data_IF_373961371644
#
_entry.id   IF_373961371644
#
_cell.length_a   1.000
_cell.length_b   1.000
_cell.length_c   1.000
_cell.angle_alpha   90.00
_cell.angle_beta   90.00
_cell.angle_gamma   90.00
#
_symmetry.space_group_name_H-M   'P 1'
#
loop_
_entity.id
_entity.type
_entity.pdbx_description
1 polymer ?
#
# COMPACT_ATOMS: atom_id res chain seq x y z
N UNK A 1 -1.05 -18.46 10.04
CA UNK A 1 -0.78 -16.70 9.81
C UNK A 1 -1.79 -16.06 9.65
N UNK A 2 -3.11 -16.77 8.82
CA UNK A 2 -4.21 -15.85 9.76
C UNK A 2 -4.85 -15.46 10.82
N UNK A 3 -4.78 -16.13 11.82
CA UNK A 3 -4.69 -16.50 13.37
C UNK A 3 -3.70 -15.05 14.15
N UNK A 4 -3.04 -15.03 13.52
CA UNK A 4 -1.61 -14.22 14.18
C UNK A 4 -2.13 -13.03 13.26
N UNK A 5 -2.66 -12.40 12.20
CA UNK A 5 -3.08 -11.44 11.81
C UNK A 5 -4.31 -11.11 13.14
N UNK A 6 -5.23 -12.28 12.42
CA UNK A 6 -6.30 -11.96 13.85
C UNK A 6 -7.62 -12.39 13.38
N UNK A 7 -7.96 -13.42 13.39
CA UNK A 7 -8.70 -14.70 12.96
C UNK A 7 -10.83 -13.56 12.72
N UNK A 8 -10.83 -13.05 13.92
CA UNK A 8 -11.97 -12.84 14.21
C UNK A 8 -11.85 -11.27 14.19
N UNK A 9 -10.58 -10.70 13.78
CA UNK A 9 -10.31 -9.46 13.39
C UNK A 9 -11.06 -8.35 11.83
N UNK A 10 -11.74 -7.90 11.95
CA UNK A 10 -12.76 -7.71 11.26
C UNK A 10 -11.57 -6.15 9.64
N UNK A 11 -12.08 -6.95 8.36
CA UNK A 11 -11.57 -6.26 7.35
C UNK A 11 -11.99 -4.55 7.72
N UNK A 12 -11.04 -3.79 7.19
CA UNK A 12 -11.26 -2.53 7.28
C UNK A 12 -10.39 -1.95 6.30
N UNK A 13 -11.39 -1.05 5.22
CA UNK A 13 -11.27 -0.19 4.90
C UNK A 13 -10.43 1.36 5.15
N UNK A 14 -9.36 1.52 5.24
CA UNK A 14 -8.51 2.94 6.18
C UNK A 14 -8.63 4.01 4.75
N UNK A 15 -9.69 4.23 4.00
CA UNK A 15 -9.45 5.65 2.79
C UNK A 15 -11.18 5.23 2.79
N UNK A 16 -11.36 6.64 2.02
CA UNK A 16 -13.18 7.05 2.14
C UNK A 16 -13.10 8.02 1.45
N UNK A 17 -14.70 8.96 1.48
CA UNK A 17 -14.44 10.16 1.10
C UNK A 17 -14.21 11.72 1.49
N UNK A 18 -13.90 11.35 3.02
CA UNK A 18 -13.40 12.43 3.56
C UNK A 18 -11.57 12.44 3.30
N UNK A 19 -11.23 13.91 2.84
CA UNK A 19 -9.63 13.61 2.13
C UNK A 19 -8.55 13.76 3.49
N UNK A 20 -8.98 13.27 4.38
CA UNK A 20 -7.90 13.15 5.42
C UNK A 20 -7.76 11.45 5.69
N UNK A 21 -8.72 10.57 5.17
CA UNK A 21 -8.45 9.21 4.94
C UNK A 21 -7.63 8.87 3.88
N UNK A 22 -6.88 7.42 3.83
CA UNK A 22 -6.16 7.08 3.11
C UNK A 22 -5.11 8.16 2.71
N UNK A 23 -4.04 7.24 1.68
CA UNK A 23 -3.00 8.01 0.58
C UNK A 23 -2.82 8.32 -0.02
N UNK A 24 -3.26 9.74 0.09
CA UNK A 24 -3.63 10.67 -1.19
C UNK A 24 -1.74 10.70 -2.39
N UNK A 25 -2.26 10.95 -3.18
CA UNK A 25 -1.06 10.98 -4.52
C UNK A 25 -1.12 12.27 -4.84
N UNK A 26 -0.06 12.55 -5.83
CA UNK A 26 0.04 13.70 -6.63
C UNK A 26 0.46 13.41 -8.13
N UNK A 27 -0.53 13.97 -9.16
CA UNK A 27 -0.02 13.88 -10.28
C UNK A 27 0.80 14.90 -10.44
N UNK A 28 2.00 14.96 -10.94
CA UNK A 28 3.18 15.84 -11.66
C UNK A 28 3.96 15.40 -13.06
N UNK A 29 4.61 16.00 -13.23
CA UNK A 29 5.13 16.29 -14.73
C UNK A 29 6.50 17.01 -14.79
N UNK A 30 7.04 17.60 -16.26
CA UNK A 30 8.13 18.00 -16.42
C UNK A 30 7.87 19.60 -15.92
N UNK A 31 6.63 20.43 -15.73
CA UNK A 31 6.52 21.36 -14.73
C UNK A 31 6.86 21.61 -13.79
N UNK A 32 6.73 20.76 -12.91
CA UNK A 32 7.22 20.40 -11.42
C UNK A 32 8.50 20.73 -11.25
N UNK A 33 8.88 21.60 -9.57
CA UNK A 33 10.28 21.95 -9.39
C UNK A 33 11.05 20.30 -8.86
N UNK A 34 12.14 19.50 -8.87
CA UNK A 34 12.68 19.09 -8.44
C UNK A 34 13.12 19.53 -7.32
N UNK A 35 12.92 18.89 -6.10
CA UNK A 35 13.23 18.95 -4.78
C UNK A 35 14.60 18.03 -4.28
N UNK A 36 15.57 18.08 -3.76
CA UNK A 36 16.36 17.51 -3.00
C UNK A 36 15.54 17.15 -1.81
N UNK A 37 16.01 15.59 -1.45
CA UNK A 37 15.65 15.38 -0.11
C UNK A 37 16.24 14.98 0.60
N UNK A 38 16.48 14.92 2.25
CA UNK A 38 17.31 14.37 2.89
C UNK A 38 17.05 13.48 3.76
N UNK A 39 17.50 12.32 3.52
CA UNK A 39 16.98 10.99 4.03
C UNK A 39 17.54 10.64 5.52
N UNK A 40 16.45 9.97 6.63
CA UNK A 40 16.74 8.94 7.71
C UNK A 40 17.50 7.79 7.13
N UNK A 41 16.93 7.03 6.63
CA UNK A 41 17.48 5.78 5.98
C UNK A 41 17.97 6.22 3.91
N UNK A 42 19.06 6.76 4.48
CA UNK A 42 19.95 7.16 3.10
C UNK A 42 20.42 6.28 2.77
N UNK A 43 21.10 5.08 3.34
CA UNK A 43 21.29 3.86 2.84
C UNK A 43 20.93 2.92 1.71
N UNK A 44 19.13 3.27 2.14
CA UNK A 44 18.04 2.24 1.52
C UNK A 44 17.29 3.34 0.62
N UNK A 45 18.12 4.31 0.49
CA UNK A 45 16.56 5.45 -0.20
C UNK A 45 17.36 6.11 -1.74
N UNK A 46 16.76 6.08 -2.74
CA UNK A 46 17.08 6.99 -4.13
C UNK A 46 17.42 8.44 -3.96
N UNK A 47 18.89 8.75 -4.42
CA UNK A 47 19.18 9.94 -4.23
C UNK A 47 18.84 10.49 -5.74
N UNK A 48 17.71 11.34 -5.89
CA UNK A 48 17.54 12.30 -7.23
C UNK A 48 16.70 13.14 -6.61
N UNK A 49 16.39 14.34 -7.77
CA UNK A 49 15.71 15.23 -7.92
C UNK A 49 13.80 14.85 -7.82
N UNK A 50 13.12 14.87 -6.81
CA UNK A 50 11.82 14.39 -5.96
C UNK A 50 10.91 15.85 -6.98
N UNK A 51 9.90 15.38 -7.80
CA UNK A 51 9.13 16.44 -8.16
C UNK A 51 7.84 16.88 -7.35
N UNK A 52 8.25 17.60 -6.16
CA UNK A 52 7.05 18.07 -5.20
C UNK A 52 6.66 19.08 -5.41
N UNK A 53 5.61 19.01 -5.71
CA UNK A 53 4.68 20.19 -6.43
C UNK A 53 4.39 21.14 -5.02
N UNK A 54 3.89 22.49 -5.03
CA UNK A 54 4.20 23.71 -4.19
C UNK A 54 2.97 22.96 -3.43
N UNK A 55 2.03 22.69 -3.38
CA UNK A 55 0.80 22.11 -2.21
C UNK A 55 0.85 20.38 -2.53
N UNK A 56 2.07 19.87 -2.07
CA UNK A 56 1.67 18.50 -2.02
C UNK A 56 0.39 17.79 -1.36
N UNK A 57 -0.14 16.93 -1.61
CA UNK A 57 -1.59 15.99 -0.74
C UNK A 57 -0.11 15.11 -0.20
N UNK A 58 0.12 15.28 1.41
CA UNK A 58 1.26 14.52 2.49
C UNK A 58 -0.37 13.41 2.58
N UNK A 59 -0.29 12.17 2.81
CA UNK A 59 -1.14 11.40 3.97
C UNK A 59 -1.59 11.95 5.20
N UNK A 60 -2.17 11.94 6.44
CA UNK A 60 -2.19 12.80 7.47
C UNK A 60 -1.62 11.39 8.48
N UNK A 61 -1.49 12.02 9.74
CA UNK A 61 -0.97 11.28 10.95
C UNK A 61 0.84 11.00 10.80
N UNK A 62 1.59 9.85 11.50
CA UNK A 62 2.26 10.05 11.34
C UNK A 62 3.70 9.72 10.40
N UNK A 63 2.72 8.62 9.27
CA UNK A 63 3.37 8.19 8.22
C UNK A 63 4.10 9.32 7.25
N UNK A 64 2.87 10.33 6.75
CA UNK A 64 3.26 11.11 5.87
C UNK A 64 4.02 11.21 4.54
N UNK A 65 3.14 9.66 4.07
CA UNK A 65 3.50 9.60 2.82
C UNK A 65 2.92 10.83 1.75
N UNK A 66 4.18 10.99 1.39
CA UNK A 66 4.13 11.74 0.00
C UNK A 66 4.29 10.85 -1.57
N UNK A 67 3.24 10.62 -2.50
CA UNK A 67 3.35 9.46 -3.37
C UNK A 67 3.16 10.78 -4.52
N UNK A 68 3.97 10.67 -5.60
CA UNK A 68 3.72 11.46 -6.74
C UNK A 68 3.92 10.83 -7.94
N UNK A 69 2.82 10.59 -9.03
CA UNK A 69 3.12 9.92 -10.32
C UNK A 69 3.31 11.05 -11.13
N UNK A 70 4.59 10.80 -12.11
CA UNK A 70 4.89 11.61 -13.14
C UNK A 70 4.72 10.86 -14.04
N UNK A 71 3.92 11.42 -15.06
CA UNK A 71 3.18 10.95 -16.26
C UNK A 71 3.15 11.02 -17.49
N UNK A 72 4.47 11.77 -17.63
CA UNK A 72 5.49 12.20 -18.52
C UNK A 72 6.70 11.35 -18.31
N UNK A 73 7.47 11.19 -17.51
CA UNK A 73 8.28 10.14 -17.14
C UNK A 73 8.29 8.59 -16.87
N UNK A 74 7.16 8.69 -16.70
CA UNK A 74 6.44 7.25 -16.57
C UNK A 74 6.79 6.61 -15.54
N UNK A 75 6.95 7.47 -14.30
CA UNK A 75 7.80 7.02 -13.10
C UNK A 75 6.91 7.11 -11.38
N UNK A 76 7.03 6.66 -10.95
CA UNK A 76 6.51 7.37 -9.39
C UNK A 76 7.37 7.15 -8.42
N UNK A 77 7.59 8.23 -7.41
CA UNK A 77 8.40 8.84 -6.18
C UNK A 77 7.77 8.69 -5.43
N UNK A 78 8.11 8.17 -4.35
CA UNK A 78 7.00 7.97 -3.15
C UNK A 78 8.52 8.52 -1.76
N UNK A 79 8.04 8.85 -0.99
CA UNK A 79 9.00 9.33 0.73
C UNK A 79 8.07 9.03 1.57
N UNK A 80 8.56 8.03 2.68
CA UNK A 80 7.58 8.21 3.76
C UNK A 80 7.87 9.54 4.93
N UNK A 81 8.02 9.34 5.89
CA UNK A 81 7.71 10.27 7.09
C UNK A 81 8.15 12.21 6.17
N UNK A 82 7.60 12.60 5.46
CA UNK A 82 7.83 13.51 4.35
C UNK A 82 7.63 14.74 5.36
N UNK A 83 8.24 16.08 4.96
CA UNK A 83 8.52 16.76 5.94
C UNK A 83 9.09 18.15 5.40
N UNK A 84 8.38 18.87 4.84
CA UNK A 84 9.09 20.55 4.99
C UNK A 84 9.35 21.15 5.94
N UNK A 85 11.23 21.45 5.83
CA UNK A 85 11.67 22.20 6.98
C UNK A 85 12.15 23.64 6.59
N UNK A 86 12.56 24.35 7.28
CA UNK A 86 13.48 25.54 7.25
C UNK A 86 14.91 25.44 6.18
N UNK A 87 15.30 24.56 5.96
CA UNK A 87 16.85 23.92 5.34
C UNK A 87 16.39 23.00 4.03
N UNK A 88 15.27 22.53 4.04
CA UNK A 88 14.80 22.03 2.67
C UNK A 88 13.57 21.03 3.15
N UNK A 89 13.75 19.94 2.37
CA UNK A 89 12.90 18.23 2.35
C UNK A 89 13.85 17.92 3.15
N UNK A 90 12.88 16.73 4.38
CA UNK A 90 13.35 15.66 4.46
C UNK A 90 12.22 14.22 4.39
N UNK A 91 12.78 13.24 4.59
CA UNK A 91 12.05 12.06 4.74
C UNK A 91 12.82 10.81 5.13
N UNK A 92 11.91 9.50 5.86
CA UNK A 92 12.47 8.98 6.44
C UNK A 92 13.43 8.04 5.28
N UNK A 93 12.58 7.75 4.17
CA UNK A 93 12.82 6.67 2.86
C UNK A 93 12.31 7.86 1.57
N UNK A 94 13.30 7.40 0.81
CA UNK A 94 12.84 7.63 -0.90
C UNK A 94 12.60 6.72 -1.79
N UNK A 95 11.88 6.23 -2.88
CA UNK A 95 11.60 5.65 -3.39
C UNK A 95 11.28 5.63 -4.72
N UNK A 96 12.16 5.28 -5.99
CA UNK A 96 11.76 5.61 -7.26
C UNK A 96 11.32 4.61 -8.26
N UNK A 97 9.91 4.40 -8.65
CA UNK A 97 9.56 3.35 -9.47
C UNK A 97 9.45 3.62 -11.15
N UNK A 98 10.11 2.54 -11.79
CA UNK A 98 9.36 2.91 -13.04
C UNK A 98 7.92 1.77 -13.16
N UNK A 99 7.06 2.71 -13.87
CA UNK A 99 5.92 2.43 -13.95
C UNK A 99 5.99 1.75 -15.36
N UNK A 100 6.71 1.36 -15.90
CA UNK A 100 7.04 0.50 -17.51
C UNK A 100 8.12 -0.56 -16.88
N UNK A 101 8.16 -1.39 -15.87
CA UNK A 101 8.68 -2.37 -15.34
C UNK A 101 8.16 -2.92 -14.11
N UNK A 102 8.39 -4.35 -13.57
CA UNK A 102 8.27 -4.52 -12.56
C UNK A 102 9.59 -5.03 -11.56
N UNK A 103 10.38 -4.22 -12.26
CA UNK A 103 11.70 -4.67 -11.62
C UNK A 103 11.57 -3.85 -9.76
N UNK A 104 12.13 -5.10 -8.84
CA UNK A 104 11.84 -5.09 -7.63
C UNK A 104 13.05 -4.09 -6.87
N UNK A 105 12.91 -3.42 -5.96
CA UNK A 105 14.42 -2.78 -5.08
C UNK A 105 15.12 -4.18 -4.92
N UNK A 106 16.52 -3.63 -4.36
CA UNK A 106 17.57 -4.14 -4.11
C UNK A 106 17.19 -5.35 -2.54
N UNK A 107 17.58 -6.35 -2.81
CA UNK A 107 17.12 -7.20 -1.27
C UNK A 107 17.50 -6.48 -0.08
N UNK A 108 16.75 -6.32 0.40
CA UNK A 108 17.39 -5.86 1.93
C UNK A 108 17.11 -4.18 2.17
N UNK A 109 16.31 -3.91 0.78
CA UNK A 109 15.98 -1.89 1.03
C UNK A 109 14.67 -1.81 1.29
N UNK A 110 14.29 -0.80 1.99
CA UNK A 110 12.97 -0.31 2.61
C UNK A 110 12.87 0.15 1.35
N UNK A 111 11.41 1.16 1.53
CA UNK A 111 10.78 2.01 0.49
C UNK A 111 10.38 3.01 1.48
N UNK A 112 8.93 3.84 0.86
CA UNK A 112 7.98 4.53 1.80
C UNK A 112 7.20 3.09 2.15
N UNK A 113 7.31 2.59 1.68
CA UNK A 113 6.50 1.22 2.32
C UNK A 113 7.51 0.55 3.10
N UNK A 114 6.69 -0.71 4.66
CA UNK A 114 8.20 -1.12 5.30
C UNK A 114 8.26 -2.65 4.53
N UNK A 115 7.64 -2.82 3.77
CA UNK A 115 7.65 -4.29 2.79
C UNK A 115 8.66 -4.12 1.63
N UNK A 116 9.06 -2.98 0.97
CA UNK A 116 10.00 -2.43 0.10
C UNK A 116 9.44 -2.35 -1.23
N UNK A 117 8.22 -2.74 -0.85
CA UNK A 117 6.77 -2.42 -1.98
C UNK A 117 6.25 -0.67 -2.72
N UNK A 118 6.05 -0.61 -3.87
CA UNK A 118 5.58 0.63 -3.65
C UNK A 118 4.24 0.71 -3.39
N UNK A 119 3.92 1.98 -2.88
CA UNK A 119 2.66 1.99 -2.61
C UNK A 119 1.33 2.15 -3.48
N UNK A 120 1.80 3.43 -4.26
CA UNK A 120 0.64 3.64 -5.38
C UNK A 120 0.15 2.82 -6.02
N UNK A 121 0.68 1.98 -6.07
CA UNK A 121 0.32 0.12 -6.90
C UNK A 121 -0.53 -0.67 -6.32
N UNK A 122 -0.75 -0.71 -5.22
CA UNK A 122 -1.44 -1.30 -3.90
C UNK A 122 -2.40 -0.48 -3.11
N UNK A 123 -2.69 0.47 -3.79
CA UNK A 123 -3.63 1.67 -2.81
C UNK A 123 -5.13 1.03 -3.71
N UNK A 124 -6.17 0.88 -3.38
CA UNK A 124 -7.82 0.88 -3.97
C UNK A 124 -7.79 2.24 -4.54
N UNK A 125 -8.38 2.61 -5.71
CA UNK A 125 -8.80 3.77 -6.01
C UNK A 125 -9.87 4.01 -6.79
N UNK A 126 -10.48 4.95 -6.62
CA UNK A 126 -12.16 5.45 -6.82
C UNK A 126 -11.92 5.43 -8.58
N UNK A 127 -11.15 5.70 -9.20
CA UNK A 127 -10.68 5.52 -10.59
C UNK A 127 -11.37 4.23 -11.36
N UNK A 128 -11.22 3.58 -10.45
CA UNK A 128 -10.45 2.03 -10.56
C UNK A 128 -12.04 0.92 -10.47
N UNK A 129 -12.70 1.87 -9.22
CA UNK A 129 -14.07 1.17 -8.71
C UNK A 129 -14.87 1.77 -9.71
N UNK A 130 -14.99 2.88 -10.24
CA UNK A 130 -15.97 3.28 -10.76
C UNK A 130 -15.90 2.99 -12.57
N UNK A 131 -14.48 2.72 -13.10
CA UNK A 131 -14.14 1.66 -13.82
C UNK A 131 -14.60 0.11 -13.96
N UNK A 132 -15.03 -0.28 -13.08
CA UNK A 132 -15.63 -1.58 -12.40
C UNK A 132 -14.91 -2.75 -12.33
N UNK A 133 -13.16 -2.60 -12.26
CA UNK A 133 -12.57 -3.70 -11.94
C UNK A 133 -10.84 -2.52 -11.80
N UNK A 134 -10.63 -3.68 -10.54
CA UNK A 134 -8.75 -3.45 -9.66
C UNK A 134 -8.88 -4.48 -10.22
N UNK A 135 -7.70 -4.35 -10.78
CA UNK A 135 -6.07 -5.34 -11.93
C UNK A 135 -5.35 -5.54 -11.05
N UNK A 136 -4.92 -5.31 -9.49
CA UNK A 136 -4.00 -5.68 -8.84
C UNK A 136 -4.52 -6.09 -7.58
N UNK A 137 -2.92 -6.74 -7.29
CA UNK A 137 -3.50 -6.87 -5.34
C UNK A 137 -3.68 -5.38 -4.77
N UNK A 138 -3.91 -5.97 -3.22
CA UNK A 138 -4.43 -4.36 -2.27
C UNK A 138 -3.44 -4.59 -1.43
N UNK A 139 -2.72 -3.34 -1.22
CA UNK A 139 -1.72 -3.97 0.05
C UNK A 139 -2.93 -3.56 1.77
N UNK A 140 -2.15 -4.76 2.70
CA UNK A 140 -3.07 -4.53 4.32
C UNK A 140 -1.74 -4.49 4.95
N UNK A 141 -1.89 -4.47 6.15
CA UNK A 141 -1.42 -4.82 7.63
C UNK A 141 -1.87 -5.16 8.39
N UNK A 142 -0.59 -5.91 9.25
CA UNK A 142 -0.90 -6.63 10.19
C UNK A 142 -0.30 -6.36 11.67
N UNK A 143 -0.66 -6.67 12.80
CA UNK A 143 -0.30 -6.03 13.78
C UNK A 143 1.24 -6.12 14.17
N UNK A 144 1.69 -7.43 13.97
CA UNK A 144 3.43 -7.95 13.81
C UNK A 144 3.37 -8.73 12.87
N UNK A 145 4.61 -8.43 12.33
CA UNK A 145 5.39 -9.16 11.13
C UNK A 145 6.70 -10.02 11.99
N UNK A 146 6.97 -11.06 11.58
CA UNK A 146 8.51 -11.38 11.79
C UNK A 146 9.56 -11.03 10.88
N UNK A 147 10.91 -11.21 11.46
CA UNK A 147 12.09 -10.26 10.98
C UNK A 147 12.95 -10.65 9.19
N UNK A 148 11.62 -11.12 9.15
CA UNK A 148 11.42 -12.03 7.39
C UNK A 148 10.71 -11.49 6.81
N UNK A 149 11.16 -11.53 5.14
CA UNK A 149 10.17 -11.21 4.22
C UNK A 149 9.77 -12.21 3.11
N UNK A 150 8.95 -12.26 2.09
CA UNK A 150 8.87 -13.36 0.57
C UNK A 150 8.17 -12.68 -0.52
N UNK A 151 8.85 -13.13 -1.50
CA UNK A 151 8.29 -12.28 -2.32
C UNK A 151 6.74 -11.74 -2.50
N UNK A 152 6.51 -11.01 -3.15
CA UNK A 152 7.44 -9.76 -3.73
C UNK A 152 8.55 -8.81 -2.58
N UNK A 153 8.17 -9.42 -1.42
CA UNK A 153 8.48 -7.87 -0.56
C UNK A 153 10.46 -8.31 -0.71
N UNK A 154 10.85 -6.85 -0.49
CA UNK A 154 12.19 -7.01 -0.30
C UNK A 154 13.17 -6.49 1.08
N UNK A 155 11.91 -6.22 1.65
CA UNK A 155 12.38 -5.55 3.11
C UNK A 155 11.84 -6.34 4.48
N UNK A 156 11.70 -6.19 5.80
CA UNK A 156 10.49 -6.59 7.12
C UNK A 156 11.24 -5.24 8.08
N UNK A 157 9.90 -5.44 8.76
CA UNK A 157 9.91 -4.59 9.62
C UNK A 157 10.04 -4.70 10.83
N UNK A 158 9.47 -6.12 11.18
CA UNK A 158 9.23 -7.24 12.26
C UNK A 158 10.42 -7.58 13.43
N UNK A 159 9.88 -8.15 14.09
CA UNK A 159 10.30 -8.69 15.30
C UNK A 159 10.05 -10.37 15.63
N UNK A 160 10.88 -11.00 15.96
CA UNK A 160 10.53 -12.53 16.15
C UNK A 160 10.62 -13.11 15.22
N UNK A 161 9.73 -14.75 15.05
CA UNK A 161 10.12 -15.88 14.63
C UNK A 161 8.54 -16.27 13.48
N UNK A 162 9.29 -16.49 12.31
CA UNK A 162 7.81 -16.53 11.27
C UNK A 162 6.80 -18.04 11.58
N UNK A 163 7.15 -18.74 12.76
CA UNK A 163 6.34 -19.77 13.00
C UNK A 163 5.30 -19.13 14.02
N UNK A 164 5.49 -17.99 14.32
CA UNK A 164 3.59 -17.13 15.12
C UNK A 164 3.72 -15.86 14.49
N UNK A 165 4.18 -15.40 13.86
CA UNK A 165 4.01 -14.11 12.85
C UNK A 165 4.01 -14.06 11.40
N UNK A 166 3.07 -13.44 10.66
CA UNK A 166 3.76 -13.52 9.02
C UNK A 166 4.77 -12.92 8.69
N UNK A 167 5.40 -12.97 7.64
CA UNK A 167 5.93 -12.25 6.91
C UNK A 167 5.88 -11.06 6.06
N UNK A 168 7.15 -10.16 5.86
CA UNK A 168 5.87 -8.87 4.96
C UNK A 168 6.13 -9.86 3.23
N UNK A 169 5.62 -9.42 2.83
CA UNK A 169 5.16 -10.00 1.69
C UNK A 169 4.39 -11.02 1.78
N UNK A 170 3.46 -11.52 2.30
CA UNK A 170 2.67 -12.70 2.66
C UNK A 170 1.29 -12.73 1.77
N UNK A 171 1.29 -13.39 0.95
CA UNK A 171 0.05 -12.77 0.23
C UNK A 171 -1.50 -13.66 0.67
N UNK A 172 -2.57 -13.02 1.00
CA UNK A 172 -3.97 -13.76 1.23
C UNK A 172 -5.00 -13.42 0.48
N UNK A 173 -5.60 -13.78 0.08
CA UNK A 173 -6.87 -13.56 -0.65
C UNK A 173 -8.47 -14.12 0.05
N UNK A 174 -9.09 -13.34 -0.20
CA UNK A 174 -10.83 -14.00 -0.07
C UNK A 174 -10.89 -15.03 -0.66
N UNK A 175 -11.60 -15.81 0.24
CA UNK A 175 -11.89 -17.26 0.24
C UNK A 175 -13.08 -17.29 -1.35
N UNK A 176 -13.05 -18.13 -2.03
CA UNK A 176 -13.85 -17.77 -3.68
C UNK A 176 -15.46 -18.03 -2.90
N UNK A 177 -15.69 -18.92 -1.80
CA UNK A 177 -16.84 -19.20 -1.31
C UNK A 177 -17.71 -18.15 -0.54
N UNK A 178 -16.97 -17.01 -0.15
CA UNK A 178 -17.42 -15.82 0.23
C UNK A 178 -18.75 -15.41 -0.79
N UNK A 179 -19.92 -15.28 0.10
CA UNK A 179 -20.94 -14.39 -0.85
C UNK A 179 -21.03 -12.80 -0.69
N UNK A 180 -20.57 -12.36 -2.19
CA UNK A 180 -20.63 -11.18 -2.61
C UNK A 180 -21.92 -10.00 -2.17
N UNK A 181 -22.98 -10.84 -2.76
CA UNK A 181 -24.43 -10.44 -3.80
C UNK A 181 -24.59 -9.51 -2.28
N UNK A 182 -24.68 -9.42 -1.21
CA UNK A 182 -25.18 -8.28 -0.05
C UNK A 182 -24.52 -7.52 -0.25
N UNK A 183 -23.42 -6.68 -0.70
CA UNK A 183 -22.36 -5.73 -0.57
C UNK A 183 -22.86 -5.07 -1.81
N UNK A 184 -22.27 -3.77 -1.34
CA UNK A 184 -23.01 -2.56 -2.32
C UNK A 184 -22.40 -2.77 -3.64
N UNK A 185 -22.68 -1.77 -4.73
CA UNK A 185 -21.55 -1.78 -6.07
C UNK A 185 -20.18 -1.69 -6.02
N UNK A 186 -19.54 -0.44 -5.01
CA UNK A 186 -18.43 0.13 -4.99
C UNK A 186 -17.66 -1.43 -4.27
N UNK A 187 -17.96 -1.64 -3.76
CA UNK A 187 -17.66 -3.11 -2.25
C UNK A 187 -17.48 -4.38 -2.70
N UNK A 188 -18.24 -4.42 -4.09
CA UNK A 188 -18.28 -5.49 -5.24
C UNK A 188 -16.93 -5.62 -6.07
N UNK A 189 -17.15 -5.10 -6.22
CA UNK A 189 -15.64 -4.27 -7.02
C UNK A 189 -14.31 -4.85 -6.52
N UNK A 190 -13.90 -3.99 -5.07
CA UNK A 190 -13.03 -4.84 -4.42
C UNK A 190 -12.64 -5.92 -3.76
N UNK A 191 -14.33 -6.70 -3.55
CA UNK A 191 -14.32 -8.30 -3.19
C UNK A 191 -14.02 -8.94 -4.35
N UNK A 192 -14.24 -8.22 -5.68
CA UNK A 192 -13.29 -9.26 -6.56
C UNK A 192 -12.15 -9.05 -6.61
N UNK A 193 -11.64 -7.99 -6.63
CA UNK A 193 -10.10 -7.99 -7.00
C UNK A 193 -9.55 -8.65 -5.63
N UNK A 194 -10.02 -8.76 -4.33
CA UNK A 194 -9.50 -9.60 -3.28
C UNK A 194 -9.86 -10.89 -3.79
N UNK A 195 -10.68 -11.37 -4.20
CA UNK A 195 -10.57 -13.11 -4.54
C UNK A 195 -9.61 -13.43 -5.65
N UNK A 196 -9.52 -12.43 -6.65
CA UNK A 196 -8.92 -12.63 -7.91
C UNK A 196 -7.32 -12.40 -7.77
N UNK A 197 -7.04 -11.48 -7.28
CA UNK A 197 -5.45 -10.63 -6.83
C UNK A 197 -5.12 -10.71 -5.51
N UNK A 198 -6.10 -10.95 -4.64
CA UNK A 198 -5.73 -11.15 -3.23
C UNK A 198 -5.31 -10.07 -2.43
N UNK A 199 -4.50 -9.56 -1.31
CA UNK A 199 -3.95 -8.69 -1.03
C UNK A 199 -2.65 -9.14 -0.21
N UNK A 200 -1.42 -8.29 -0.16
CA UNK A 200 0.25 -8.19 0.01
C UNK A 200 0.42 -7.75 1.58
N UNK A 201 0.87 -8.22 2.90
CA UNK A 201 1.39 -8.01 3.44
C UNK A 201 2.74 -6.42 3.41
N UNK A 202 2.12 -5.18 3.56
CA UNK A 202 3.07 -4.56 3.47
C UNK A 202 3.57 -3.44 4.29
N UNK A 203 2.93 -3.50 5.78
CA UNK A 203 2.95 -2.71 6.90
C UNK A 203 2.37 -3.28 8.19
N UNK A 204 3.14 -2.99 9.45
CA UNK A 204 2.73 -2.90 10.57
C UNK A 204 1.82 -1.84 10.65
N UNK A 205 0.69 -2.40 11.13
CA UNK A 205 -0.73 -1.62 11.84
C UNK A 205 -1.98 -2.56 12.33
N UNK A 206 -2.77 -1.64 11.99
CA UNK A 206 -3.80 -2.53 12.55
C UNK A 206 -4.59 -3.39 11.77
N UNK A 207 -4.74 -4.78 12.45
CA UNK A 207 -5.22 -6.23 11.31
C UNK A 207 -6.06 -5.35 10.48
N UNK A 208 -5.98 -6.42 9.47
CA UNK A 208 -7.08 -6.12 7.70
C UNK A 208 -7.30 -5.01 7.21
N UNK A 209 -6.52 -4.04 8.06
CA UNK A 209 -6.76 -2.81 7.47
C UNK A 209 -6.21 -2.55 5.87
N UNK A 210 -7.12 -2.52 4.95
CA UNK A 210 -6.66 -2.20 3.17
C UNK A 210 -6.53 -1.15 3.06
N UNK A 211 -5.62 -0.22 2.52
CA UNK A 211 -5.42 1.25 1.73
C UNK A 211 -5.72 1.72 0.76
N UNK A 212 -6.31 2.74 0.61
CA UNK A 212 -6.69 3.31 -0.77
C UNK A 212 -6.40 4.84 -0.90
N UNK A 213 -7.01 5.45 -1.82
CA UNK A 213 -6.82 6.91 -2.15
C UNK A 213 -8.20 7.69 -1.59
N UNK A 214 -8.38 8.79 -1.11
CA UNK A 214 -8.74 9.54 -0.71
C UNK A 214 -10.17 9.50 -1.71
N UNK A 215 -10.82 10.02 -1.84
CA UNK A 215 -11.90 10.33 -3.15
C UNK A 215 -13.55 11.01 -2.67
N UNK A 216 -13.63 11.99 -3.07
CA UNK A 216 -15.32 12.24 -2.53
C UNK A 216 -16.60 11.37 -3.15
N UNK A 217 -16.44 10.67 -3.73
CA UNK A 217 -17.32 9.48 -4.50
C UNK A 217 -17.47 8.26 -4.25
N UNK A 218 -16.61 8.19 -2.79
CA UNK A 218 -17.00 6.84 -2.09
C UNK A 218 -17.87 6.91 -1.83
N UNK A 219 -18.83 5.68 -1.47
CA UNK A 219 -20.35 5.51 -0.51
C UNK A 219 -19.35 5.08 0.39
N UNK A 220 -19.28 5.35 1.58
CA UNK A 220 -18.35 5.56 3.02
C UNK A 220 -19.56 3.75 4.25
N UNK A 221 -20.67 4.32 3.71
CA UNK A 221 -21.70 3.38 4.07
C UNK A 221 -21.19 2.23 3.29
N UNK A 222 -21.19 1.89 2.05
CA UNK A 222 -20.89 0.66 1.60
C UNK A 222 -19.49 0.48 1.70
N UNK A 223 -19.00 0.67 1.79
CA UNK A 223 -17.46 0.64 2.51
C UNK A 223 -17.31 0.51 3.58
N UNK A 224 -18.05 1.01 5.00
CA UNK A 224 -18.19 0.21 6.45
C UNK A 224 -18.48 -1.00 6.32
N UNK A 225 -19.39 -1.65 4.99
CA UNK A 225 -19.60 -3.43 5.47
C UNK A 225 -18.89 -3.60 4.83
N UNK A 226 -17.57 -3.96 4.13
CA UNK A 226 -16.27 -4.59 4.35
C UNK A 226 -16.21 -4.94 5.49
N UNK A 227 -16.57 -4.57 6.66
CA UNK A 227 -16.16 -4.85 8.55
C UNK A 227 -16.96 -6.03 8.65
N UNK A 228 -17.86 -6.68 7.61
CA UNK A 228 -18.81 -7.57 8.19
C UNK A 228 -17.49 -9.21 8.01
N UNK A 229 -16.62 -8.81 7.02
CA UNK A 229 -15.63 -9.66 6.53
C UNK A 229 -14.71 -9.93 7.73
N UNK A 230 -14.00 -11.23 7.91
CA UNK A 230 -12.78 -11.27 9.30
C UNK A 230 -12.23 -12.33 8.81
N UNK A 231 -10.92 -12.49 9.24
CA UNK A 231 -9.69 -12.78 8.99
C UNK A 231 -10.10 -14.71 8.32
N UNK A 232 -11.21 -14.73 9.38
CA UNK A 232 -11.42 -16.30 8.94
C UNK A 232 -12.08 -16.37 7.48
N UNK A 233 -12.20 -15.51 7.12
CA UNK A 233 -13.03 -15.53 5.35
C UNK A 233 -11.77 -15.38 4.40
N UNK A 234 -10.56 -15.17 4.74
CA UNK A 234 -9.01 -15.08 3.81
C UNK A 234 -8.88 -16.48 4.06
N UNK A 235 -7.78 -16.44 3.06
CA UNK A 235 -6.89 -17.86 2.72
C UNK A 235 -5.14 -17.66 2.35
N UNK A 236 -3.90 -18.39 3.44
CA UNK A 236 -3.41 -17.80 2.49
C UNK A 236 -2.79 -18.46 0.83
N UNK A 237 -2.13 -17.50 0.43
CA UNK A 237 -2.15 -17.68 -1.20
C UNK A 237 -0.23 -18.06 -1.01
N UNK A 238 -0.39 -19.69 -1.74
CA UNK A 238 1.24 -20.10 -1.90
C UNK A 238 1.99 -19.05 -2.59
N UNK A 239 2.85 -18.68 -2.68
CA UNK A 239 3.59 -17.80 -3.71
C UNK A 239 5.13 -17.96 -3.80
N UNK A 240 5.33 -19.37 -3.32
CA UNK A 240 6.89 -20.05 -3.19
C UNK A 240 6.64 -20.44 -4.64
N UNK A 241 8.06 -20.78 -5.80
CA UNK A 241 8.24 -20.35 -6.86
C UNK A 241 7.66 -18.92 -7.88
N UNK A 242 7.03 -18.08 -7.52
CA UNK A 242 6.64 -16.84 -8.04
C UNK A 242 8.10 -15.90 -8.09
N UNK A 243 8.47 -15.33 -9.48
CA UNK A 243 9.89 -14.43 -9.82
C UNK A 243 9.02 -13.83 -10.55
N UNK A 244 9.85 -12.44 -10.47
CA UNK A 244 9.76 -11.25 -11.33
C UNK A 244 9.70 -11.59 -12.65
N UNK A 245 8.71 -11.73 -13.00
CA UNK A 245 8.73 -11.65 -15.02
C UNK A 245 8.98 -10.65 -15.99
#
# INVERSE_FOLDING_TARGET
>A
MISAIGIGARLHPDFGSYSGYGIPYNVVGSGTPRSTVSFAYSDESDHAGYPIPARPRIEGGSDRHLLMVDTNACRLYELYDALKTTHGWTAGSGAIWSLTSNKLRPAGWTSADAAGLPILPGLVRYDQVAAGAILHAIRFTAPQTCNEYVYPARHEAGTGSCSVRPPMGLRVRLKASVNTAAFGPQSRVILTALKRYGMMLADNGSPWYITGAPDPHWNDNELHVLGQLTGADFEVVDTTGLVNG
#
